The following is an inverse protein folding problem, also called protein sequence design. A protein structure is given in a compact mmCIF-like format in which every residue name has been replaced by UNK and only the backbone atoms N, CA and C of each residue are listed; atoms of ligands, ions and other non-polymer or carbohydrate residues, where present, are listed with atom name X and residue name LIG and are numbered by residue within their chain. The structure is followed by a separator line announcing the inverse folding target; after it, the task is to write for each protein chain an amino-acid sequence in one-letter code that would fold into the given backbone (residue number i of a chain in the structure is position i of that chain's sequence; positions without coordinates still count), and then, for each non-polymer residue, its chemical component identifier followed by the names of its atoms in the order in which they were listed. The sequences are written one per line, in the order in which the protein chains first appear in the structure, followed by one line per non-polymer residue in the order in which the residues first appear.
data_IF_984023532999
#
_entry.id   IF_984023532999
#
_cell.length_a   1.000
_cell.length_b   1.000
_cell.length_c   1.000
_cell.angle_alpha   90.00
_cell.angle_beta   90.00
_cell.angle_gamma   90.00
#
_symmetry.space_group_name_H-M   'P 1'
#
loop_
_entity.id
_entity.type
_entity.pdbx_description
1 polymer ?
#
# COMPACT_ATOMS: atom_id res chain seq x y z
N UNK A 1 4.17 17.56 2.37
CA UNK A 1 3.60 16.66 3.54
C UNK A 1 2.62 16.09 3.10
N UNK A 2 3.47 14.45 4.13
CA UNK A 2 2.65 13.52 3.83
C UNK A 2 1.86 13.42 4.51
N UNK A 3 0.31 12.93 4.43
CA UNK A 3 -0.67 12.86 5.41
C UNK A 3 -1.07 11.25 5.71
N UNK A 4 -0.93 10.37 6.73
CA UNK A 4 -0.93 8.96 7.20
C UNK A 4 -2.28 8.90 7.57
N UNK A 5 -3.29 7.47 7.09
CA UNK A 5 -4.20 7.41 8.17
C UNK A 5 -3.72 6.11 8.86
N UNK A 6 -4.08 6.25 10.05
CA UNK A 6 -3.56 5.45 11.10
C UNK A 6 -5.07 4.28 11.19
N UNK A 7 -4.69 3.05 10.66
CA UNK A 7 -5.69 1.95 11.36
C UNK A 7 -4.90 1.18 12.21
N UNK A 8 -4.09 2.15 13.17
CA UNK A 8 -3.80 1.33 14.50
C UNK A 8 -3.24 -0.32 14.11
N UNK A 9 -1.98 0.03 13.86
CA UNK A 9 -0.76 -0.88 12.83
C UNK A 9 0.31 -0.83 14.25
N UNK A 10 0.64 -1.87 14.66
CA UNK A 10 1.94 -1.69 15.71
C UNK A 10 3.36 -1.17 14.65
N UNK A 11 3.00 -1.77 13.20
CA UNK A 11 3.96 -0.84 12.42
C UNK A 11 4.06 0.50 11.73
N UNK A 12 2.89 0.90 12.51
CA UNK A 12 2.31 2.42 11.85
C UNK A 12 3.50 3.40 12.20
N UNK A 13 4.67 3.51 12.86
CA UNK A 13 5.31 4.12 13.20
C UNK A 13 6.53 3.84 12.64
N UNK A 14 6.82 2.93 12.33
CA UNK A 14 7.87 2.63 11.73
C UNK A 14 8.14 2.80 9.71
N UNK A 15 6.74 2.78 9.96
CA UNK A 15 6.32 3.84 8.00
C UNK A 15 6.24 5.03 8.19
N UNK A 16 5.65 5.79 9.08
CA UNK A 16 5.95 7.44 9.67
C UNK A 16 7.50 7.55 9.80
N UNK A 17 8.25 7.29 10.23
CA UNK A 17 9.37 7.15 10.11
C UNK A 17 10.47 7.08 8.95
N UNK A 18 10.15 5.57 8.10
CA UNK A 18 10.16 5.76 6.64
C UNK A 18 9.81 7.29 6.04
N UNK A 19 8.75 7.65 6.22
CA UNK A 19 8.27 8.93 5.27
C UNK A 19 8.68 10.07 5.48
N UNK A 20 9.29 10.25 6.82
CA UNK A 20 9.48 11.54 7.36
C UNK A 20 11.50 11.94 6.68
N UNK A 21 11.95 10.59 6.43
CA UNK A 21 12.89 10.80 5.22
C UNK A 21 12.63 11.58 4.56
N UNK A 22 11.55 11.51 3.79
CA UNK A 22 10.87 12.35 2.83
C UNK A 22 10.72 13.47 2.80
N UNK A 23 9.56 13.65 3.52
CA UNK A 23 8.75 14.94 3.47
C UNK A 23 8.41 15.19 4.85
N UNK A 24 8.06 16.31 5.72
CA UNK A 24 7.06 16.66 6.94
C UNK A 24 5.63 15.50 6.65
N UNK A 25 6.24 14.63 7.88
CA UNK A 25 4.56 13.95 7.98
C UNK A 25 3.65 14.02 9.33
N UNK A 26 2.50 13.46 8.92
CA UNK A 26 0.93 14.00 9.94
C UNK A 26 0.55 13.03 9.83
N UNK A 27 0.26 12.32 11.30
CA UNK A 27 -0.77 11.52 11.73
C UNK A 27 -1.74 11.60 12.15
N UNK A 28 -2.91 10.85 11.85
CA UNK A 28 -4.68 10.52 12.25
C UNK A 28 -4.90 9.48 12.42
N UNK A 29 -5.03 9.04 13.36
CA UNK A 29 -6.80 7.92 13.40
C UNK A 29 -7.23 7.83 12.14
N UNK A 30 -7.84 6.53 11.69
CA UNK A 30 -8.98 6.39 10.84
C UNK A 30 -10.37 7.31 10.64
N UNK A 31 -10.79 7.16 12.28
CA UNK A 31 -11.76 7.35 13.29
C UNK A 31 -11.89 9.37 13.46
N UNK A 32 -10.43 9.78 13.11
CA UNK A 32 -10.28 11.38 13.54
C UNK A 32 -9.63 11.88 12.78
N UNK A 33 -9.56 12.20 11.68
CA UNK A 33 -9.35 13.21 10.90
C UNK A 33 -9.07 14.31 11.16
N UNK A 34 -7.98 14.95 10.96
CA UNK A 34 -7.43 16.05 11.05
C UNK A 34 -7.76 16.84 9.63
N UNK A 35 -9.13 17.12 8.94
CA UNK A 35 -9.31 17.23 7.57
C UNK A 35 -8.86 18.60 6.38
N UNK A 36 -8.32 20.05 7.76
CA UNK A 36 -7.46 20.76 7.47
C UNK A 36 -6.23 20.42 6.81
N UNK A 37 -5.31 19.31 7.65
CA UNK A 37 -4.14 18.87 7.23
C UNK A 37 -3.96 18.18 6.34
N UNK A 38 -5.07 17.31 5.96
CA UNK A 38 -5.61 16.18 5.05
C UNK A 38 -6.05 16.92 3.54
N UNK A 39 -6.48 18.26 3.87
CA UNK A 39 -6.60 19.03 2.38
C UNK A 39 -5.16 19.73 1.86
N UNK A 40 -4.21 19.98 3.05
CA UNK A 40 -3.24 20.62 2.60
C UNK A 40 -2.39 19.47 2.38
N UNK A 41 -2.49 18.23 2.35
CA UNK A 41 -1.34 16.92 1.61
C UNK A 41 -0.82 17.10 0.19
N UNK A 42 -0.09 16.86 -0.18
CA UNK A 42 0.12 15.97 -1.21
C UNK A 42 -0.34 14.72 -1.57
N UNK A 43 0.38 13.90 -0.58
CA UNK A 43 0.09 12.71 -0.15
C UNK A 43 -0.63 12.03 0.74
N UNK A 44 -1.14 10.72 0.32
CA UNK A 44 -1.89 10.48 1.74
C UNK A 44 -2.06 9.14 1.52
N UNK A 45 -1.26 8.67 2.94
CA UNK A 45 -0.87 6.88 2.99
C UNK A 45 -2.20 6.62 4.12
N UNK A 46 -2.54 5.04 3.67
CA UNK A 46 -3.40 4.52 4.04
C UNK A 46 -1.93 3.29 5.00
N UNK A 47 -2.26 3.44 6.10
CA UNK A 47 -1.30 2.22 7.18
C UNK A 47 -1.55 1.22 6.67
N UNK A 48 -0.99 0.21 7.33
CA UNK A 48 -1.21 -1.08 7.96
C UNK A 48 -1.79 -1.02 8.93
N UNK A 49 -3.07 -1.99 9.04
CA UNK A 49 -3.70 -2.70 10.01
C UNK A 49 -4.37 -3.60 10.06
N UNK A 50 -4.99 -3.96 11.48
CA UNK A 50 -6.09 -5.48 11.61
C UNK A 50 -7.41 -5.44 10.84
N UNK A 51 -7.58 -6.26 10.50
CA UNK A 51 -9.26 -6.80 10.15
C UNK A 51 -9.05 -7.13 8.49
N UNK A 52 -10.49 -5.94 8.20
CA UNK A 52 -10.69 -6.29 6.89
C UNK A 52 -10.79 -4.99 6.36
N UNK A 53 -10.80 -4.67 4.83
CA UNK A 53 -10.82 -3.39 4.29
C UNK A 53 -12.61 -2.67 4.14
N UNK A 54 -13.51 -3.67 4.71
CA UNK A 54 -14.81 -3.32 4.83
C UNK A 54 -15.03 -2.69 6.23
N UNK A 55 -13.96 -2.66 6.82
CA UNK A 55 -14.05 -2.29 8.47
C UNK A 55 -13.97 -0.81 8.74
N UNK A 56 -13.53 -0.14 7.35
CA UNK A 56 -13.05 1.17 7.24
C UNK A 56 -13.73 1.66 6.33
N UNK A 57 -15.06 2.66 6.14
CA UNK A 57 -15.84 2.85 5.55
C UNK A 57 -15.30 4.37 5.24
N UNK A 58 -15.23 5.39 6.41
CA UNK A 58 -14.12 6.15 5.82
C UNK A 58 -12.82 6.35 5.60
N UNK A 59 -12.05 5.29 4.98
CA UNK A 59 -10.94 5.41 4.43
C UNK A 59 -11.27 5.04 2.76
N UNK A 60 -11.99 4.47 2.73
CA UNK A 60 -12.88 4.06 1.12
C UNK A 60 -13.46 5.81 0.74
N UNK A 61 -14.05 6.47 1.33
CA UNK A 61 -14.61 7.84 1.36
C UNK A 61 -13.32 8.27 0.56
N UNK A 62 -12.76 8.39 1.78
CA UNK A 62 -11.19 9.35 0.82
C UNK A 62 -10.53 8.83 0.25
N UNK A 63 -10.12 8.04 -0.41
CA UNK A 63 -9.48 7.27 -1.24
C UNK A 63 -11.07 7.86 -2.79
N UNK A 64 -12.00 7.49 -2.71
CA UNK A 64 -12.76 8.20 -3.88
C UNK A 64 -12.40 9.82 -3.87
N UNK A 65 -12.84 10.35 -2.94
CA UNK A 65 -12.74 12.05 -3.02
C UNK A 65 -11.31 12.09 -3.62
N UNK A 66 -10.01 11.49 -3.23
CA UNK A 66 -8.77 12.46 -3.51
C UNK A 66 -8.05 11.63 -4.49
N UNK A 67 -8.53 9.93 -5.03
CA UNK A 67 -7.78 9.50 -6.17
C UNK A 67 -7.98 10.23 -7.20
N UNK A 68 -6.84 10.78 -8.21
CA UNK A 68 -6.51 11.25 -9.16
C UNK A 68 -6.45 12.83 -8.92
N UNK A 69 -6.64 13.56 -7.45
CA UNK A 69 -6.39 14.84 -7.32
C UNK A 69 -4.84 14.50 -6.60
N UNK A 70 -5.00 13.63 -5.47
CA UNK A 70 -3.41 13.38 -4.66
C UNK A 70 -2.59 11.93 -5.15
N UNK A 71 -1.78 12.58 -4.72
CA UNK A 71 -1.04 10.55 -4.41
C UNK A 71 -1.34 10.00 -3.54
N UNK A 72 -2.13 8.42 -3.38
CA UNK A 72 -2.62 7.88 -2.67
C UNK A 72 -1.64 6.53 -2.82
N UNK A 73 -1.11 6.46 -1.59
CA UNK A 73 -0.47 4.95 -1.15
C UNK A 73 -0.80 4.52 -0.27
N UNK A 74 -1.30 3.05 -0.64
CA UNK A 74 -1.33 1.83 0.64
C UNK A 74 -0.51 0.80 0.76
N UNK A 75 -0.24 0.86 2.17
CA UNK A 75 0.31 -0.62 2.88
C UNK A 75 -0.11 -1.40 3.20
N UNK A 76 -0.02 -2.62 3.06
CA UNK A 76 -0.60 -4.19 3.82
C UNK A 76 -2.15 -3.90 3.94
N UNK A 77 -2.88 -3.42 4.54
CA UNK A 77 -4.31 -3.51 4.96
C UNK A 77 -4.46 -2.27 3.49
N UNK A 78 -4.05 -0.79 3.77
CA UNK A 78 -4.27 0.25 2.70
C UNK A 78 -4.20 -0.20 1.69
N UNK A 79 -3.13 -1.28 1.29
CA UNK A 79 -3.34 -1.84 -0.07
C UNK A 79 -4.83 -2.58 -0.56
N UNK A 80 -5.02 -2.99 0.71
CA UNK A 80 -6.42 -3.93 0.47
C UNK A 80 -7.60 -2.76 0.36
N UNK A 81 -7.28 -1.85 0.73
CA UNK A 81 -8.30 -0.78 0.98
C UNK A 81 -8.49 -0.35 -0.16
N UNK A 82 -6.76 -0.06 -1.34
CA UNK A 82 -7.38 0.39 -2.50
C UNK A 82 -8.04 -0.51 -3.17
N UNK A 83 -8.04 -1.90 -3.07
CA UNK A 83 -8.51 -2.72 -4.03
C UNK A 83 -9.89 -2.75 -3.72
N UNK A 84 -9.94 -3.12 -2.43
CA UNK A 84 -11.46 -3.25 -2.48
C UNK A 84 -12.18 -2.07 -2.78
N UNK A 85 -11.93 -0.72 -2.34
CA UNK A 85 -12.64 0.74 -3.55
C UNK A 85 -12.49 0.32 -4.68
N UNK A 86 -12.00 -0.37 -5.12
CA UNK A 86 -11.82 -0.63 -7.03
C UNK A 86 -12.94 -1.90 -6.91
N UNK A 87 -13.57 -1.98 -6.01
CA UNK A 87 -14.95 -3.64 -6.08
C UNK A 87 -14.26 -4.66 -6.01
N UNK A 88 -12.54 -4.85 -5.57
CA UNK A 88 -11.65 -6.18 -5.72
C UNK A 88 -12.59 -6.66 -4.29
N UNK A 89 -12.31 -8.08 -4.67
CA UNK A 89 -12.91 -9.29 -3.16
C UNK A 89 -11.38 -9.17 -2.72
N UNK A 90 -11.06 -9.54 -1.28
CA UNK A 90 -10.29 -9.39 -0.50
C UNK A 90 -10.37 -10.83 0.34
N UNK A 91 -9.84 -11.60 0.16
CA UNK A 91 -9.92 -12.96 0.71
C UNK A 91 -8.96 -13.50 1.50
N UNK A 92 -9.08 -14.34 2.97
CA UNK A 92 -7.90 -15.41 3.27
C UNK A 92 -7.40 -16.19 2.10
N UNK A 93 -5.78 -15.68 2.50
CA UNK A 93 -4.80 -16.69 1.84
C UNK A 93 -5.03 -18.37 2.84
N UNK A 94 -4.60 -19.40 1.93
CA UNK A 94 -4.14 -20.80 2.79
C UNK A 94 -3.01 -20.90 4.35
N UNK A 95 -1.89 -19.75 3.55
CA UNK A 95 -1.09 -19.87 4.99
C UNK A 95 -0.96 -18.09 4.99
N UNK A 96 -1.22 -18.10 6.39
CA UNK A 96 -0.64 -16.87 7.25
C UNK A 96 0.91 -16.69 7.50
N UNK A 97 1.50 -15.11 6.56
CA UNK A 97 2.39 -14.40 6.81
C UNK A 97 2.57 -13.57 7.87
N UNK A 98 3.37 -13.75 8.74
CA UNK A 98 3.54 -13.05 10.05
C UNK A 98 5.09 -13.42 9.94
N UNK A 99 5.89 -11.93 9.77
CA UNK A 99 7.42 -12.23 9.86
C UNK A 99 8.10 -12.87 9.02
N UNK A 100 8.06 -13.35 8.11
CA UNK A 100 8.20 -13.70 6.86
C UNK A 100 8.64 -13.31 5.53
N UNK A 101 9.95 -13.56 5.46
CA UNK A 101 10.68 -12.94 3.95
C UNK A 101 10.33 -14.20 2.77
N UNK A 102 9.63 -12.82 1.69
CA UNK A 102 9.73 -13.76 0.69
C UNK A 102 10.32 -12.94 -0.97
N UNK A 103 10.85 -13.61 -1.63
CA UNK A 103 11.08 -13.13 -3.08
C UNK A 103 9.77 -12.68 -4.05
N UNK A 104 9.50 -11.53 -4.23
CA UNK A 104 8.44 -10.58 -4.57
C UNK A 104 9.46 -10.24 -5.89
N UNK A 105 8.98 -10.26 -7.42
CA UNK A 105 9.05 -10.19 -8.75
C UNK A 105 8.48 -8.90 -9.25
N UNK A 106 9.37 -8.44 -10.21
CA UNK A 106 8.69 -7.18 -10.65
C UNK A 106 7.93 -7.68 -12.22
N UNK A 107 6.65 -7.26 -12.39
CA UNK A 107 5.91 -7.41 -13.97
C UNK A 107 6.45 -6.33 -15.18
N UNK A 108 5.94 -6.80 -16.18
CA UNK A 108 6.08 -6.08 -17.04
C UNK A 108 5.66 -4.72 -17.31
N UNK A 109 4.70 -4.78 -16.46
CA UNK A 109 3.61 -3.42 -16.62
C UNK A 109 4.05 -2.61 -15.23
N UNK A 110 4.62 -2.35 -14.39
CA UNK A 110 5.71 -2.13 -13.41
C UNK A 110 6.17 -0.43 -14.39
N UNK A 111 5.90 1.06 -13.93
CA UNK A 111 6.31 1.92 -14.40
C UNK A 111 7.75 2.03 -13.58
N UNK A 112 7.85 1.85 -12.51
CA UNK A 112 9.65 2.25 -11.84
C UNK A 112 10.45 1.68 -11.54
N UNK A 113 10.10 0.32 -11.76
CA UNK A 113 11.40 -0.92 -11.44
C UNK A 113 11.26 -1.67 -13.06
N UNK A 114 12.48 -2.11 -13.05
CA UNK A 114 12.79 -2.77 -14.25
C UNK A 114 12.32 -4.06 -14.13
N UNK A 115 11.37 -4.76 -14.76
CA UNK A 115 10.74 -6.23 -15.00
C UNK A 115 11.80 -7.37 -14.91
N UNK A 116 11.20 -8.25 -14.36
CA UNK A 116 11.87 -9.35 -13.95
C UNK A 116 12.98 -9.10 -12.55
N UNK A 117 13.17 -7.82 -11.87
CA UNK A 117 13.77 -7.42 -10.79
C UNK A 117 12.99 -8.06 -9.21
N UNK A 118 14.24 -8.70 -8.53
CA UNK A 118 13.60 -9.59 -7.40
C UNK A 118 13.80 -8.49 -6.21
N UNK A 119 12.72 -8.43 -5.31
CA UNK A 119 13.09 -7.98 -4.25
C UNK A 119 12.74 -9.03 -3.26
N UNK A 120 13.54 -8.89 -1.90
CA UNK A 120 13.02 -9.57 -0.73
C UNK A 120 12.15 -8.42 0.12
N UNK A 121 11.21 -9.10 0.90
CA UNK A 121 9.68 -8.16 1.14
C UNK A 121 9.31 -8.98 2.50
N UNK A 122 9.28 -8.37 3.45
CA UNK A 122 8.50 -8.64 4.84
C UNK A 122 7.09 -8.73 4.50
N UNK A 123 6.45 -9.86 4.91
CA UNK A 123 5.02 -10.27 4.98
C UNK A 123 4.78 -10.47 6.31
N UNK A 124 3.35 -9.69 6.72
CA UNK A 124 2.64 -9.77 7.78
C UNK A 124 1.31 -9.85 7.58
N UNK A 125 0.77 -10.41 5.86
CA UNK A 125 -1.00 -10.27 5.99
C UNK A 125 -1.80 -11.89 6.15
N UNK A 126 -2.46 -11.88 6.13
CA UNK A 126 -2.89 -13.13 6.03
C UNK A 126 -4.12 -12.79 5.14
N UNK A 127 -4.85 -11.54 4.51
CA UNK A 127 -5.77 -11.51 3.60
C UNK A 127 -5.00 -11.35 2.32
N UNK A 128 -5.36 -11.74 1.11
CA UNK A 128 -4.93 -11.41 -0.27
C UNK A 128 -5.98 -11.06 -0.91
N UNK A 129 -5.76 -10.45 -2.54
CA UNK A 129 -6.50 -10.24 -3.58
C UNK A 129 -7.36 -11.22 -3.90
N UNK A 130 -8.42 -11.79 -4.47
CA UNK A 130 -9.19 -12.80 -4.97
C UNK A 130 -8.90 -12.46 -6.52
N UNK A 131 -8.41 -13.14 -7.16
CA UNK A 131 -7.77 -13.23 -8.61
C UNK A 131 -9.39 -14.18 -9.74
N UNK A 132 -9.86 -14.06 -10.47
CA UNK A 132 -9.04 -12.59 -11.76
C UNK A 132 -9.54 -11.53 -11.20
N UNK A 133 -8.30 -10.06 -10.91
CA UNK A 133 -9.14 -8.74 -10.94
C UNK A 133 -8.94 -8.09 -12.11
N UNK A 134 -9.83 -7.39 -12.70
CA UNK A 134 -9.51 -6.59 -13.76
C UNK A 134 -10.00 -4.92 -13.29
N UNK A 135 -9.62 -4.19 -13.80
CA UNK A 135 -9.45 -2.53 -13.33
C UNK A 135 -9.17 -1.80 -14.77
N UNK A 136 -10.17 -0.56 -15.27
CA UNK A 136 -9.33 -0.03 -16.47
C UNK A 136 -8.16 0.67 -16.36
N UNK A 137 -7.41 0.97 -14.94
CA UNK A 137 -6.16 1.88 -14.77
C UNK A 137 -5.32 1.31 -13.75
N UNK A 138 -5.72 0.59 -12.78
CA UNK A 138 -4.78 -0.40 -11.62
C UNK A 138 -4.91 -1.15 -12.23
N UNK A 139 -3.20 -1.64 -12.39
CA UNK A 139 -2.45 -2.68 -12.76
C UNK A 139 -1.76 -3.54 -11.61
N UNK A 140 -1.35 -4.60 -11.31
CA UNK A 140 -0.79 -5.42 -10.71
C UNK A 140 0.41 -5.58 -11.14
N UNK A 141 1.39 -5.15 -10.42
CA UNK A 141 3.18 -4.68 -11.06
C UNK A 141 4.12 -5.32 -10.66
N UNK A 142 3.69 -6.30 -9.06
CA UNK A 142 4.76 -7.67 -8.22
C UNK A 142 4.01 -8.57 -8.01
N UNK A 143 4.82 -9.45 -8.03
CA UNK A 143 4.11 -11.02 -7.04
C UNK A 143 5.41 -11.64 -6.80
N UNK A 144 4.95 -12.32 -5.41
CA UNK A 144 5.47 -13.67 -4.40
C UNK A 144 5.68 -14.25 -5.72
N UNK A 145 6.93 -14.62 -5.64
CA UNK A 145 7.76 -15.89 -6.55
C UNK A 145 7.16 -17.44 -6.09
N UNK A 146 6.82 -17.37 -4.85
CA UNK A 146 6.44 -18.75 -4.07
C UNK A 146 5.03 -19.28 -4.35
N UNK A 147 4.49 -18.14 -4.15
CA UNK A 147 2.74 -17.99 -4.02
C UNK A 147 1.52 -17.47 -5.40
N UNK A 148 2.34 -16.87 -6.29
CA UNK A 148 1.90 -15.68 -7.20
C UNK A 148 0.90 -14.94 -7.09
N UNK A 149 0.66 -14.24 -5.86
CA UNK A 149 0.08 -13.59 -4.86
C UNK A 149 0.67 -12.32 -5.46
N UNK A 150 -0.51 -11.00 -5.56
CA UNK A 150 -0.10 -9.89 -5.99
C UNK A 150 0.49 -9.11 -4.65
N UNK A 151 1.41 -8.51 -4.50
CA UNK A 151 2.36 -7.87 -4.54
C UNK A 151 2.67 -6.38 -4.34
N UNK A 152 2.32 -5.64 -5.65
CA UNK A 152 2.14 -4.51 -5.54
C UNK A 152 1.51 -3.93 -6.78
N UNK A 153 0.74 -2.89 -6.62
CA UNK A 153 -0.59 -2.71 -7.60
C UNK A 153 0.00 -0.88 -8.01
N UNK A 154 0.01 -0.30 -9.52
CA UNK A 154 0.32 0.99 -9.82
C UNK A 154 -1.10 1.57 -10.43
N UNK A 155 -1.24 2.78 -11.08
CA UNK A 155 -2.52 3.18 -10.99
C UNK A 155 -1.57 4.72 -11.71
N UNK A 156 -0.84 4.89 -13.03
CA UNK A 156 -0.58 5.99 -12.99
C UNK A 156 -1.14 7.16 -13.45
N UNK A 157 -2.20 6.66 -13.52
CA UNK A 157 -3.39 7.78 -15.01
C UNK A 157 -3.67 8.81 -12.96
N UNK A 158 -4.30 7.75 -12.01
CA UNK A 158 -4.94 8.37 -10.96
C UNK A 158 -3.50 8.53 -9.91
N UNK A 159 -2.61 8.14 -10.18
CA UNK A 159 -1.42 8.54 -9.05
C UNK A 159 -1.66 7.40 -7.74
N UNK A 160 -2.41 6.55 -7.81
CA UNK A 160 -2.47 5.32 -6.79
C UNK A 160 -1.10 4.15 -6.93
N UNK A 161 -0.57 3.89 -5.89
CA UNK A 161 0.18 2.65 -5.82
C UNK A 161 0.13 2.37 -4.29
N UNK A 162 0.59 1.11 -4.57
CA UNK A 162 0.11 0.15 -3.03
C UNK A 162 1.37 -1.08 -2.97
N UNK A 163 1.38 -1.40 -1.53
CA UNK A 163 2.50 -2.41 -1.46
C UNK A 163 1.52 -3.66 -0.96
N UNK A 164 1.51 -5.19 -1.08
CA UNK A 164 1.13 -5.85 0.22
C UNK A 164 1.84 -5.94 1.39
N UNK A 165 3.07 -6.13 0.93
CA UNK A 165 4.06 -6.36 2.05
C UNK A 165 4.88 -5.12 2.67
N UNK A 166 5.63 -5.36 3.76
CA UNK A 166 5.81 -4.06 4.65
C UNK A 166 7.23 -3.53 3.98
N UNK A 167 7.30 -2.44 3.43
CA UNK A 167 8.88 -1.54 2.84
C UNK A 167 9.29 -1.02 4.23
N UNK A 168 8.37 -0.54 5.31
CA UNK A 168 9.08 -0.13 6.63
C UNK A 168 9.89 -1.03 7.44
N UNK A 169 9.12 -2.47 7.13
CA UNK A 169 10.31 -3.91 7.70
C UNK A 169 11.36 -4.20 7.09
N UNK A 170 12.35 -4.58 8.68
CA UNK A 170 13.83 -4.82 8.08
C UNK A 170 13.63 -5.78 7.40
N UNK A 171 12.52 -6.47 7.41
CA UNK A 171 12.94 -7.76 6.78
C UNK A 171 12.74 -6.99 4.68
N UNK A 172 12.54 -6.42 4.53
CA UNK A 172 12.50 -5.53 3.51
C UNK A 172 13.37 -4.58 2.90
N UNK A 173 15.11 -5.41 2.60
CA UNK A 173 15.80 -4.84 2.55
C UNK A 173 15.64 -3.54 1.63
N UNK A 174 15.09 -2.93 0.58
CA UNK A 174 15.09 -2.14 -0.69
C UNK A 174 13.93 -1.04 -0.06
N UNK A 175 13.39 -1.29 1.10
CA UNK A 175 12.13 -0.78 1.70
C UNK A 175 12.19 0.91 1.27
N UNK A 176 13.60 1.40 1.59
CA UNK A 176 13.59 3.05 1.44
C UNK A 176 13.64 3.17 -0.18
N UNK A 177 13.91 2.40 -0.79
CA UNK A 177 14.45 2.53 -2.29
C UNK A 177 12.54 2.52 -2.83
N UNK A 178 12.09 1.76 -2.45
CA UNK A 178 10.68 1.25 -2.82
C UNK A 178 9.50 2.46 -3.06
N UNK A 179 9.70 2.74 -1.92
CA UNK A 179 8.92 3.87 -1.23
C UNK A 179 9.44 5.27 -1.61
N UNK A 180 10.75 5.68 -2.04
CA UNK A 180 11.26 6.77 -2.84
C UNK A 180 10.78 6.85 -4.22
N UNK A 181 10.97 5.70 -5.00
CA UNK A 181 10.45 5.24 -5.88
C UNK A 181 9.04 6.23 -6.32
N UNK A 182 8.13 5.95 -5.64
CA UNK A 182 6.98 5.91 -5.86
C UNK A 182 6.66 7.61 -5.06
N UNK A 183 7.37 8.00 -4.21
CA UNK A 183 7.17 9.35 -3.86
C UNK A 183 7.38 10.56 -4.27
N UNK A 184 8.61 9.56 -5.06
CA UNK A 184 9.01 10.62 -6.57
C UNK A 184 8.27 10.92 -7.87
N UNK A 185 7.88 9.50 -8.04
CA UNK A 185 6.96 10.07 -9.06
C UNK A 185 5.46 10.35 -9.49
#
# INVERSE_FOLDING_TARGET
MIYVIDHEDSFTYNLVHLLEGFAPTYVSNYYDLDRKKLEKSKIIVFSPGPGNPSHYPETQKIYHQYKGIKKVIGICLGFQQILFAQKAKIIPQKKIYHGYQSKVKVLKDSSFFKPNKLFLAGRYHSLKLKEPFKSASLKITMRCVETNVAMAIEDTINNVYGFQFHPDSFLTVDGKLLIQKIIQA
#
